data_IF_593872992196
#
_entry.id   IF_593872992196
#
_cell.length_a   1.000
_cell.length_b   1.000
_cell.length_c   1.000
_cell.angle_alpha   90.00
_cell.angle_beta   90.00
_cell.angle_gamma   90.00
#
_symmetry.space_group_name_H-M   'P 1'
#
loop_
_entity.id
_entity.type
_entity.pdbx_description
1 polymer ?
#
# COMPACT_ATOMS: atom_id res chain seq x y z
N UNK A 1 -12.27 18.49 -27.31
CA UNK A 1 -11.20 17.62 -27.02
C UNK A 1 -11.74 16.57 -25.58
N UNK A 2 -12.46 15.83 -25.72
CA UNK A 2 -13.10 15.26 -24.63
C UNK A 2 -11.73 14.05 -23.70
N UNK A 3 -11.69 14.43 -22.61
CA UNK A 3 -10.54 13.89 -21.81
C UNK A 3 -10.96 12.80 -21.08
N UNK A 4 -11.26 11.85 -22.02
CA UNK A 4 -11.10 10.44 -21.09
C UNK A 4 -10.10 10.23 -19.80
N UNK A 5 -10.19 10.66 -18.90
CA UNK A 5 -8.85 10.17 -18.12
C UNK A 5 -8.66 8.65 -17.87
N UNK A 6 -7.48 8.41 -18.58
CA UNK A 6 -7.37 7.02 -18.65
C UNK A 6 -5.79 6.70 -17.50
N UNK A 7 -5.34 6.09 -17.23
CA UNK A 7 -4.35 5.07 -16.77
C UNK A 7 -3.67 4.14 -17.89
N UNK A 8 -2.64 4.84 -18.32
CA UNK A 8 -1.44 3.84 -19.07
C UNK A 8 -0.61 3.14 -18.63
N UNK A 9 -0.67 1.77 -18.34
CA UNK A 9 0.46 0.85 -17.77
C UNK A 9 1.22 -0.29 -18.61
N UNK A 10 1.16 0.17 -19.65
CA UNK A 10 1.83 -0.41 -20.78
C UNK A 10 3.84 0.09 -21.10
N UNK A 11 4.32 -0.53 -21.17
CA UNK A 11 5.39 -0.37 -21.74
C UNK A 11 6.39 0.07 -20.49
N UNK A 12 6.21 -0.32 -18.75
CA UNK A 12 7.09 0.17 -17.58
C UNK A 12 7.64 -1.07 -17.83
N UNK A 13 9.39 -1.14 -17.10
CA UNK A 13 9.94 -2.15 -16.52
C UNK A 13 9.28 -2.60 -15.28
N UNK A 14 8.20 -2.93 -15.12
CA UNK A 14 7.86 -3.25 -13.79
C UNK A 14 8.47 -4.97 -13.36
N UNK A 15 9.09 -4.91 -12.13
CA UNK A 15 9.42 -6.23 -11.67
C UNK A 15 8.38 -6.82 -10.81
N UNK A 16 7.58 -8.02 -10.69
CA UNK A 16 6.91 -8.48 -9.95
C UNK A 16 7.60 -8.87 -8.40
N UNK A 17 6.94 -8.06 -7.95
CA UNK A 17 7.00 -8.24 -6.00
C UNK A 17 5.94 -7.87 -5.23
N UNK A 18 5.73 -8.21 -3.81
CA UNK A 18 4.93 -7.65 -3.27
C UNK A 18 4.34 -6.23 -3.02
N UNK A 19 5.52 -5.14 -3.36
CA UNK A 19 4.99 -3.95 -3.31
C UNK A 19 4.28 -3.61 -4.54
N UNK A 20 4.00 -4.46 -5.93
CA UNK A 20 3.13 -4.31 -6.70
C UNK A 20 1.64 -5.32 -6.99
N UNK A 21 1.57 -6.02 -5.79
CA UNK A 21 0.34 -6.70 -5.28
C UNK A 21 -0.91 -5.90 -5.83
N UNK A 22 -0.74 -4.78 -5.12
CA UNK A 22 -1.95 -3.67 -4.61
C UNK A 22 -2.71 -3.33 -6.23
N UNK A 23 -1.68 -2.84 -7.05
CA UNK A 23 -1.95 -2.81 -8.60
C UNK A 23 -2.66 -3.49 -9.17
N UNK A 24 -2.69 -4.79 -9.17
CA UNK A 24 -3.20 -6.34 -9.54
C UNK A 24 -4.41 -6.50 -8.70
N UNK A 25 -4.64 -6.00 -7.89
CA UNK A 25 -5.92 -5.96 -7.09
C UNK A 25 -6.86 -4.98 -7.64
N UNK A 26 -6.27 -3.43 -7.30
CA UNK A 26 -6.72 -2.57 -7.92
C UNK A 26 -7.36 -2.69 -9.33
N UNK A 27 -6.03 -3.44 -10.52
CA UNK A 27 -7.01 -3.29 -11.64
C UNK A 27 -8.09 -4.30 -11.62
N UNK A 28 -8.03 -5.51 -11.06
CA UNK A 28 -9.21 -6.62 -11.01
C UNK A 28 -10.21 -5.36 -10.48
N UNK A 29 -10.48 -4.88 -9.65
CA UNK A 29 -11.69 -4.12 -8.59
C UNK A 29 -12.13 -2.99 -10.41
N UNK A 30 -11.34 -2.33 -10.74
CA UNK A 30 -11.77 -1.16 -11.00
C UNK A 30 -12.40 -1.95 -12.67
N UNK A 31 -11.73 -3.37 -13.26
CA UNK A 31 -12.46 -4.06 -14.17
C UNK A 31 -13.81 -4.20 -13.86
N UNK A 32 -14.14 -4.05 -12.61
CA UNK A 32 -15.57 -5.35 -12.25
C UNK A 32 -16.33 -3.56 -12.27
N UNK A 33 -15.77 -2.64 -11.53
CA UNK A 33 -16.42 -1.77 -11.07
C UNK A 33 -17.03 -0.81 -12.54
N UNK A 34 -16.05 -0.45 -13.59
CA UNK A 34 -15.95 0.19 -14.69
C UNK A 34 -17.48 -1.25 -15.55
N UNK A 35 -16.87 -2.43 -15.65
CA UNK A 35 -17.82 -2.99 -16.28
C UNK A 35 -19.80 -3.05 -15.88
N UNK A 36 -19.47 -2.79 -15.03
CA UNK A 36 -21.20 -2.68 -13.83
C UNK A 36 -21.48 -1.29 -14.04
N UNK A 37 -20.74 -0.49 -14.63
CA UNK A 37 -21.31 1.41 -13.89
C UNK A 37 -21.57 1.52 -15.47
N UNK A 38 -21.02 1.30 -16.54
CA UNK A 38 -20.83 1.02 -18.33
C UNK A 38 -21.41 0.11 -18.66
N UNK A 39 -22.64 -0.09 -18.81
CA UNK A 39 -23.13 -1.58 -19.18
C UNK A 39 -22.99 -1.98 -20.79
N UNK A 40 -21.65 -2.38 -20.26
CA UNK A 40 -20.61 -2.47 -21.51
C UNK A 40 -21.09 -3.87 -22.21
N UNK A 41 -21.03 -3.53 -23.12
CA UNK A 41 -21.10 -4.76 -24.84
C UNK A 41 -20.86 -5.53 -24.63
N UNK A 42 -20.50 -6.87 -24.88
CA UNK A 42 -19.55 -8.01 -24.52
C UNK A 42 -18.32 -7.59 -25.29
N UNK A 43 -18.12 -7.08 -26.39
CA UNK A 43 -17.33 -6.57 -27.28
C UNK A 43 -16.34 -5.00 -26.39
N UNK A 44 -17.17 -4.45 -25.79
CA UNK A 44 -16.42 -3.16 -24.93
C UNK A 44 -15.55 -4.13 -23.80
N UNK A 45 -16.46 -4.61 -23.47
CA UNK A 45 -15.88 -5.31 -22.25
C UNK A 45 -14.63 -6.57 -22.33
N UNK A 46 -14.40 -7.14 -23.32
CA UNK A 46 -13.23 -8.03 -23.91
C UNK A 46 -12.13 -7.28 -24.29
N UNK A 47 -12.42 -5.98 -25.15
CA UNK A 47 -11.71 -4.89 -24.92
C UNK A 47 -10.84 -4.37 -24.06
N UNK A 48 -12.10 -3.79 -23.08
CA UNK A 48 -11.17 -3.26 -22.33
C UNK A 48 -9.97 -4.30 -21.05
N UNK A 49 -10.74 -5.86 -21.21
CA UNK A 49 -10.03 -6.97 -20.67
C UNK A 49 -8.83 -7.29 -21.47
N UNK A 50 -8.79 -7.29 -22.66
CA UNK A 50 -7.23 -7.41 -23.50
C UNK A 50 -6.70 -5.91 -23.12
N UNK A 51 -6.98 -5.19 -23.10
CA UNK A 51 -5.98 -3.99 -23.16
C UNK A 51 -5.28 -4.00 -21.35
N UNK A 52 -5.61 -4.04 -20.28
CA UNK A 52 -5.26 -4.68 -19.02
C UNK A 52 -4.27 -5.45 -18.94
N UNK A 53 -4.48 -6.70 -19.82
CA UNK A 53 -3.55 -8.07 -19.97
C UNK A 53 -2.13 -7.55 -20.23
N UNK A 54 -2.26 -6.51 -21.09
CA UNK A 54 -1.15 -5.86 -21.92
C UNK A 54 0.07 -5.12 -20.85
N UNK A 55 -0.10 -4.81 -19.90
CA UNK A 55 0.43 -4.55 -18.79
C UNK A 55 0.76 -5.87 -17.80
N UNK A 56 2.16 -5.67 -18.11
CA UNK A 56 2.84 -6.83 -17.35
C UNK A 56 3.53 -6.70 -16.62
N UNK A 57 4.71 -7.56 -15.55
CA UNK A 57 5.81 -7.37 -14.71
C UNK A 57 6.58 -8.37 -15.08
N UNK A 58 7.64 -8.64 -14.89
CA UNK A 58 8.75 -9.57 -14.72
C UNK A 58 9.20 -9.93 -13.86
N UNK A 59 8.62 -11.66 -13.84
CA UNK A 59 9.24 -12.34 -12.42
C UNK A 59 10.59 -12.71 -12.89
N UNK A 60 11.62 -12.62 -12.11
CA UNK A 60 12.77 -12.92 -11.99
C UNK A 60 13.48 -14.19 -11.73
N UNK A 61 12.47 -14.63 -10.48
CA UNK A 61 12.70 -16.28 -10.23
C UNK A 61 11.82 -17.03 -11.52
N UNK A 62 10.81 -16.61 -12.13
CA UNK A 62 10.35 -17.55 -13.00
C UNK A 62 10.96 -17.21 -14.70
N UNK A 63 11.47 -16.07 -14.62
CA UNK A 63 11.84 -15.35 -16.02
C UNK A 63 10.78 -15.16 -16.67
N UNK A 64 9.51 -15.07 -16.08
CA UNK A 64 8.02 -14.91 -17.18
C UNK A 64 7.67 -13.21 -16.94
N UNK A 65 7.05 -12.79 -18.24
CA UNK A 65 6.15 -11.71 -18.29
C UNK A 65 4.96 -12.57 -17.88
N UNK A 66 4.21 -11.46 -16.38
CA UNK A 66 3.09 -12.23 -15.95
C UNK A 66 2.20 -10.65 -15.89
N UNK A 67 1.25 -11.24 -16.63
CA UNK A 67 0.28 -9.98 -16.51
C UNK A 67 -0.18 -9.53 -14.88
N UNK A 68 -0.36 -8.11 -14.79
CA UNK A 68 -0.66 -7.60 -13.59
C UNK A 68 -2.40 -7.75 -12.94
N UNK A 69 -3.29 -8.01 -14.05
CA UNK A 69 -4.33 -8.38 -13.59
C UNK A 69 -4.06 -9.91 -13.08
N UNK A 70 -3.25 -10.60 -13.44
CA UNK A 70 -2.96 -11.93 -12.78
C UNK A 70 -2.03 -12.12 -11.80
N UNK A 71 -1.34 -10.83 -11.12
CA UNK A 71 -0.49 -10.86 -9.83
C UNK A 71 -1.64 -10.72 -8.35
N UNK A 72 -0.85 -11.71 -7.72
CA UNK A 72 -1.67 -12.10 -7.03
C UNK A 72 -0.70 -12.32 -5.51
N UNK A 73 -1.25 -12.23 -3.93
CA UNK A 73 -0.55 -12.32 -3.37
C UNK A 73 0.25 -13.38 -2.69
N UNK A 74 -0.79 -14.96 -3.22
CA UNK A 74 -0.18 -15.92 -3.10
C UNK A 74 1.11 -16.46 -3.97
N UNK A 75 1.02 -15.85 -4.82
CA UNK A 75 2.02 -16.32 -6.14
C UNK A 75 3.46 -15.46 -5.68
N UNK A 76 3.50 -14.10 -4.84
CA UNK A 76 4.74 -13.55 -4.49
C UNK A 76 4.85 -13.73 -3.13
N UNK A 77 4.13 -14.75 -2.10
CA UNK A 77 4.75 -15.02 -0.63
C UNK A 77 4.59 -13.77 0.20
N UNK A 78 3.38 -13.26 -0.30
CA UNK A 78 3.63 -11.71 0.40
C UNK A 78 3.29 -12.25 1.89
N UNK A 79 4.17 -11.60 3.00
CA UNK A 79 3.82 -11.34 4.45
C UNK A 79 3.26 -10.03 4.30
N UNK A 80 2.01 -10.09 5.27
CA UNK A 80 1.86 -8.58 5.78
C UNK A 80 2.86 -7.75 6.80
N UNK A 81 3.48 -7.32 6.36
CA UNK A 81 4.01 -5.86 7.33
C UNK A 81 3.44 -4.63 7.52
N UNK A 82 3.43 -4.92 9.10
CA UNK A 82 2.34 -3.93 10.05
C UNK A 82 2.62 -2.54 9.64
N UNK A 83 3.93 -2.53 8.40
CA UNK A 83 4.76 -0.95 8.12
C UNK A 83 3.94 -0.69 6.77
N UNK A 84 3.23 -1.50 6.17
CA UNK A 84 2.62 -0.98 4.76
C UNK A 84 1.37 -0.24 4.68
N UNK A 85 1.04 0.65 5.98
CA UNK A 85 0.05 1.03 5.99
C UNK A 85 0.45 2.85 6.27
N UNK A 86 2.06 2.64 6.66
CA UNK A 86 1.91 3.74 7.11
C UNK A 86 3.20 4.67 6.51
N UNK A 87 3.09 5.09 5.11
CA UNK A 87 4.41 6.03 4.52
C UNK A 87 3.28 7.15 4.71
N UNK A 88 3.85 7.83 5.87
CA UNK A 88 3.64 9.48 6.33
C UNK A 88 5.25 9.74 7.41
N UNK A 89 5.84 10.86 6.15
CA UNK A 89 7.35 11.02 6.88
C UNK A 89 6.84 12.12 8.00
N UNK A 90 6.26 11.64 9.58
CA UNK A 90 6.62 12.29 10.20
C UNK A 90 7.69 12.06 11.23
N UNK A 91 9.00 13.12 11.36
CA UNK A 91 9.81 13.42 12.17
C UNK A 91 9.17 13.26 13.51
N UNK A 92 8.95 12.14 14.24
CA UNK A 92 8.97 11.98 15.70
C UNK A 92 9.94 11.62 16.58
N UNK A 93 10.96 12.63 16.76
CA UNK A 93 11.54 12.21 17.56
C UNK A 93 11.63 11.38 18.92
N UNK A 94 11.88 10.05 18.88
CA UNK A 94 11.60 9.44 19.72
C UNK A 94 11.98 9.81 21.36
N UNK A 95 11.54 10.19 22.28
CA UNK A 95 12.48 10.53 23.35
C UNK A 95 13.56 9.16 24.30
N UNK A 96 14.10 9.56 23.98
CA UNK A 96 15.86 8.24 24.84
C UNK A 96 15.28 8.15 25.71
N UNK A 97 15.79 6.85 26.25
CA UNK A 97 14.95 5.99 27.57
C UNK A 97 15.51 6.92 28.92
N UNK A 98 16.08 7.62 28.62
CA UNK A 98 16.86 8.46 30.00
C UNK A 98 15.52 9.64 30.42
N UNK A 99 15.33 10.35 28.99
CA UNK A 99 14.21 10.93 29.04
C UNK A 99 12.41 10.58 29.85
N UNK A 100 12.27 9.40 29.67
CA UNK A 100 10.73 8.38 29.91
C UNK A 100 11.31 8.40 31.55
N UNK A 101 12.22 7.82 32.25
CA UNK A 101 12.68 7.29 33.47
C UNK A 101 12.91 9.05 34.28
N UNK A 102 13.11 9.82 33.59
CA UNK A 102 13.39 11.41 34.60
C UNK A 102 12.24 12.04 34.66
N UNK A 103 10.85 11.95 33.79
CA UNK A 103 9.78 12.18 34.16
C UNK A 103 9.03 11.62 34.82
N UNK A 104 9.07 10.03 35.08
CA UNK A 104 8.40 9.19 35.85
C UNK A 104 8.77 9.81 37.38
N UNK A 105 10.32 9.72 37.41
CA UNK A 105 10.66 10.25 38.90
C UNK A 105 10.27 11.00 39.10
N UNK A 106 10.55 12.04 38.68
CA UNK A 106 9.67 13.54 39.02
C UNK A 106 8.11 13.92 39.23
N UNK A 107 7.32 12.63 38.67
CA UNK A 107 6.01 12.59 38.52
C UNK A 107 6.08 12.14 40.10
N UNK A 108 6.70 10.67 40.61
CA UNK A 108 6.60 9.63 41.64
C UNK A 108 7.33 10.51 42.87
N UNK A 109 8.18 11.84 42.72
CA UNK A 109 8.40 12.99 43.94
C UNK A 109 7.76 13.95 43.91
N UNK A 110 7.10 14.54 42.98
CA UNK A 110 6.23 16.09 43.01
C UNK A 110 5.40 15.69 44.53
N UNK A 111 4.30 14.33 44.67
CA UNK A 111 3.42 14.38 45.16
C UNK A 111 4.11 14.08 46.82
N UNK A 112 5.23 13.72 46.77
CA UNK A 112 6.52 14.14 48.37
C UNK A 112 6.77 15.06 48.73
N UNK A 113 7.15 15.53 47.72
CA UNK A 113 7.79 17.31 47.99
C UNK A 113 6.55 18.25 48.20
N UNK A 114 5.64 18.05 47.72
CA UNK A 114 3.89 18.82 48.32
C UNK A 114 3.61 18.48 49.56
N UNK A 115 3.69 17.03 50.20
CA UNK A 115 3.46 16.86 51.47
C UNK A 115 4.77 17.25 52.47
N UNK A 116 5.98 17.86 52.35
CA UNK A 116 7.00 18.28 53.13
C UNK A 116 7.38 19.68 53.35
N UNK A 117 6.46 20.18 52.26
CA UNK A 117 6.49 21.72 52.14
C UNK A 117 5.52 22.44 52.61
N UNK A 118 4.25 22.05 52.68
CA UNK A 118 2.79 22.33 52.94
C UNK A 118 2.61 21.92 54.47
N UNK A 119 3.99 21.84 55.64
CA UNK A 119 3.41 22.16 57.14
C UNK A 119 5.03 22.83 57.30
#
# INVERSE_FOLDING_TARGET
MNGAGGLALEGNDWTCECSLVWLGRWLRRWLRETLQIHTAMLKSAQQVHSLLREATCFDPRTEQHIPLLDLHSEDMGCQASALADSAHPSHAATPTPAATLLLLLLLFLAPLRLLLLGS
#
